data_IF_144170014181
#
_entry.id   IF_144170014181
#
_cell.length_a   1.000
_cell.length_b   1.000
_cell.length_c   1.000
_cell.angle_alpha   90.00
_cell.angle_beta   90.00
_cell.angle_gamma   90.00
#
_symmetry.space_group_name_H-M   'P 1'
#
loop_
_entity.id
_entity.type
_entity.pdbx_description
1 polymer ?
#
# COMPACT_ATOMS: atom_id res chain seq x y z
N UNK A 1 -4.24 1.01 -0.60
CA UNK A 1 -2.84 0.89 0.48
C UNK A 1 -1.33 0.99 -0.42
N UNK A 2 -1.12 -0.03 -0.67
CA UNK A 2 -0.10 -0.02 -1.64
C UNK A 2 0.36 1.41 -2.70
N UNK A 3 -0.42 2.08 -2.77
CA UNK A 3 0.15 3.39 -3.92
C UNK A 3 -0.06 4.49 -3.15
N UNK A 4 -0.13 4.30 -1.46
CA UNK A 4 0.08 5.27 -0.59
C UNK A 4 1.60 5.01 0.59
N UNK A 5 1.69 3.91 0.55
CA UNK A 5 2.68 3.34 1.29
C UNK A 5 3.88 2.54 0.45
N UNK A 6 4.20 2.39 -0.51
CA UNK A 6 5.22 2.01 -1.15
C UNK A 6 5.08 2.55 -2.77
N UNK A 7 5.16 3.69 -2.38
CA UNK A 7 5.12 5.12 -3.48
C UNK A 7 6.11 5.85 -3.05
N UNK A 8 7.02 6.31 -4.30
CA UNK A 8 7.62 7.37 -4.13
C UNK A 8 7.05 8.48 -5.47
N UNK A 9 6.27 10.01 -5.21
CA UNK A 9 6.19 10.25 -6.02
C UNK A 9 6.37 10.80 -7.32
N UNK A 10 7.74 11.59 -7.14
CA UNK A 10 8.56 11.76 -8.09
C UNK A 10 9.03 10.73 -9.02
N UNK A 11 9.26 9.42 -7.92
CA UNK A 11 10.51 8.41 -8.50
C UNK A 11 9.97 7.51 -9.32
N UNK A 12 8.97 6.90 -8.62
CA UNK A 12 8.40 5.58 -8.92
C UNK A 12 6.87 5.87 -10.18
N UNK A 13 6.77 7.24 -11.10
CA UNK A 13 5.30 7.57 -11.73
C UNK A 13 6.79 7.59 -12.92
N UNK A 14 5.90 6.61 -14.30
CA UNK A 14 6.70 6.35 -15.20
C UNK A 14 5.46 6.96 -16.56
N UNK A 15 5.54 7.55 -17.72
CA UNK A 15 4.83 7.54 -18.68
C UNK A 15 5.49 7.17 -19.75
N UNK A 16 4.77 6.94 -20.86
CA UNK A 16 5.18 6.58 -21.87
C UNK A 16 6.24 7.77 -22.83
N UNK A 17 6.03 9.00 -22.63
CA UNK A 17 6.74 10.13 -22.62
C UNK A 17 7.25 10.97 -22.22
N UNK A 18 8.03 12.18 -22.14
CA UNK A 18 8.18 13.10 -20.79
C UNK A 18 8.05 14.06 -22.31
N UNK A 19 7.32 15.22 -21.30
CA UNK A 19 7.98 16.75 -21.93
C UNK A 19 7.21 17.82 -21.37
N UNK A 20 8.40 18.38 -21.36
CA UNK A 20 8.60 20.16 -20.66
C UNK A 20 7.46 20.64 -21.43
N UNK A 21 6.95 21.41 -20.22
CA UNK A 21 5.44 22.32 -20.87
C UNK A 21 5.39 23.56 -19.67
N UNK A 22 5.54 25.17 -20.05
CA UNK A 22 5.63 25.77 -19.59
C UNK A 22 6.32 25.34 -18.03
N UNK A 23 8.19 25.13 -18.23
CA UNK A 23 9.04 24.63 -17.48
C UNK A 23 8.13 23.83 -16.33
N UNK A 24 7.43 22.77 -16.67
CA UNK A 24 6.80 21.83 -15.91
C UNK A 24 7.45 20.12 -16.85
N UNK A 25 8.03 19.06 -16.07
CA UNK A 25 7.71 18.22 -16.76
C UNK A 25 6.32 17.42 -16.67
N UNK A 26 5.70 17.20 -18.14
CA UNK A 26 4.46 16.56 -18.01
C UNK A 26 4.87 14.88 -18.23
N UNK A 27 4.19 13.63 -17.94
CA UNK A 27 3.68 12.83 -18.18
C UNK A 27 2.66 12.29 -19.60
N UNK A 28 2.64 11.36 -19.83
CA UNK A 28 2.07 11.13 -21.46
C UNK A 28 1.56 9.30 -21.23
N UNK A 29 0.36 9.29 -21.44
CA UNK A 29 -0.25 7.85 -21.01
C UNK A 29 0.35 6.97 -22.34
N UNK A 30 0.70 5.73 -21.86
CA UNK A 30 0.37 5.27 -20.96
C UNK A 30 0.66 5.37 -19.51
N UNK A 31 0.59 6.14 -18.03
CA UNK A 31 1.25 6.00 -17.05
C UNK A 31 1.06 5.23 -16.02
N UNK A 32 2.22 4.65 -15.25
CA UNK A 32 2.25 3.86 -14.58
C UNK A 32 2.91 4.07 -13.16
N UNK A 33 2.22 3.40 -12.23
CA UNK A 33 2.52 3.93 -10.99
C UNK A 33 2.93 2.36 -10.38
N UNK A 34 4.89 2.77 -10.26
CA UNK A 34 5.47 1.83 -9.10
C UNK A 34 5.23 1.17 -7.66
N UNK A 35 4.01 0.61 -7.49
CA UNK A 35 3.86 0.01 -6.39
C UNK A 35 4.52 -0.27 -5.31
N UNK A 36 5.45 -1.46 -6.08
CA UNK A 36 6.09 -2.52 -5.43
C UNK A 36 6.89 -2.22 -3.96
N UNK A 37 7.10 -3.74 -3.82
CA UNK A 37 7.95 -3.34 -2.71
C UNK A 37 9.39 -3.22 -3.01
N UNK A 38 9.96 -1.95 -2.40
CA UNK A 38 11.50 -2.37 -2.82
C UNK A 38 12.08 -2.41 -1.61
N UNK A 39 13.17 -2.76 -1.75
CA UNK A 39 14.21 -3.83 -0.63
C UNK A 39 14.81 -2.80 0.23
N UNK A 40 14.13 -1.64 0.35
CA UNK A 40 14.52 -0.88 1.74
C UNK A 40 13.87 -0.48 2.31
N UNK A 41 12.52 -1.07 1.97
CA UNK A 41 11.25 -0.68 3.04
C UNK A 41 11.10 -1.95 3.88
N UNK A 42 11.05 -1.04 5.09
CA UNK A 42 10.83 -1.95 6.60
C UNK A 42 9.73 -3.50 6.14
N UNK A 43 9.97 -4.40 6.76
CA UNK A 43 9.40 -5.41 6.32
C UNK A 43 7.64 -5.33 6.97
N UNK A 44 7.24 -5.76 5.97
CA UNK A 44 5.75 -6.17 6.39
C UNK A 44 5.25 -6.41 8.07
N UNK A 45 4.34 -5.44 8.55
CA UNK A 45 3.89 -6.06 10.14
C UNK A 45 3.05 -7.46 9.66
N UNK A 46 4.08 -8.37 10.07
CA UNK A 46 2.87 -9.56 10.49
C UNK A 46 2.30 -9.63 11.98
N UNK A 47 0.83 -10.40 11.77
CA UNK A 47 0.42 -10.99 12.97
C UNK A 47 0.90 -12.16 13.48
N UNK A 48 1.37 -11.81 15.54
CA UNK A 48 1.84 -12.92 16.00
C UNK A 48 0.25 -14.18 16.00
N UNK A 49 1.32 -14.96 15.73
CA UNK A 49 0.24 -16.53 15.52
C UNK A 49 -0.22 -16.69 16.89
N UNK A 50 0.40 -16.35 17.98
CA UNK A 50 -0.39 -16.98 19.44
C UNK A 50 -1.61 -15.80 19.84
N UNK A 51 -1.45 -14.98 19.57
CA UNK A 51 -1.76 -13.39 19.86
C UNK A 51 -3.34 -13.77 19.23
N UNK A 52 -3.48 -14.38 17.83
CA UNK A 52 -4.36 -14.56 16.86
C UNK A 52 -5.26 -15.45 17.33
N UNK A 53 -4.56 -16.43 17.84
CA UNK A 53 -5.78 -17.72 18.00
C UNK A 53 -6.32 -17.00 19.62
N UNK A 54 -5.27 -16.35 20.39
CA UNK A 54 -6.11 -15.93 21.73
C UNK A 54 -7.44 -14.86 21.32
N UNK A 55 -7.29 -13.99 20.43
CA UNK A 55 -8.02 -13.23 19.75
C UNK A 55 -9.73 -14.15 19.28
N UNK A 56 -9.61 -14.71 18.40
CA UNK A 56 -9.97 -15.51 17.46
C UNK A 56 -11.29 -16.60 18.22
N UNK A 57 -10.59 -17.06 19.24
CA UNK A 57 -11.48 -17.83 20.07
C UNK A 57 -11.79 -17.14 21.22
N UNK A 58 -12.20 -15.95 21.49
CA UNK A 58 -12.51 -15.33 22.07
C UNK A 58 -14.09 -14.14 22.18
N UNK A 59 -13.69 -13.82 20.76
CA UNK A 59 -13.88 -12.74 19.68
C UNK A 59 -15.57 -13.00 19.64
N UNK A 60 -15.66 -14.10 19.90
CA UNK A 60 -17.42 -14.18 19.38
C UNK A 60 -18.26 -14.04 20.59
N UNK A 61 -17.63 -14.29 21.85
CA UNK A 61 -18.01 -14.60 22.94
C UNK A 61 -18.18 -12.94 23.39
N UNK A 62 -17.20 -11.90 23.49
CA UNK A 62 -17.14 -10.95 23.61
C UNK A 62 -18.02 -9.96 22.86
N UNK A 63 -18.21 -10.11 21.51
CA UNK A 63 -19.38 -9.14 21.12
C UNK A 63 -20.44 -9.35 20.93
N UNK A 64 -21.16 -8.07 21.20
CA UNK A 64 -22.46 -8.28 21.03
C UNK A 64 -23.32 -9.41 19.99
N UNK A 65 -24.64 -9.66 20.08
CA UNK A 65 -25.42 -10.52 19.47
C UNK A 65 -25.61 -10.28 18.40
N UNK A 66 -25.73 -9.23 18.38
CA UNK A 66 -26.16 -8.12 16.71
C UNK A 66 -24.96 -8.07 15.96
N UNK A 67 -23.46 -8.28 16.60
CA UNK A 67 -22.26 -8.06 15.89
C UNK A 67 -21.44 -9.36 16.02
N UNK A 68 -22.02 -10.32 16.02
CA UNK A 68 -21.47 -11.84 16.06
C UNK A 68 -22.03 -12.78 14.40
#
# INVERSE_FOLDING_TARGET
WTFFTRFEPAGDIYGNKTRTHRFHTRLREPVVFDCRMKPWYPPVLEVDEKTRKTVDEKIVGILPAQWR
#
